data_IF_494523364100
#
_entry.id   IF_494523364100
#
_cell.length_a   1.000
_cell.length_b   1.000
_cell.length_c   1.000
_cell.angle_alpha   90.00
_cell.angle_beta   90.00
_cell.angle_gamma   90.00
#
_symmetry.space_group_name_H-M   'P 1'
#
loop_
_entity.id
_entity.type
_entity.pdbx_description
1 polymer ?
#
# COMPACT_ATOMS: atom_id res chain seq x y z
N UNK A 1 3.95 1.12 22.88
CA UNK A 1 5.09 0.30 21.72
C UNK A 1 4.70 -0.66 20.78
N UNK A 2 4.59 -1.11 19.70
CA UNK A 2 4.23 -2.01 18.62
C UNK A 2 5.14 -3.16 18.95
N UNK A 3 4.34 -4.56 19.10
CA UNK A 3 5.30 -5.60 19.01
C UNK A 3 6.03 -6.11 18.08
N UNK A 4 7.19 -6.92 17.99
CA UNK A 4 8.13 -6.91 17.12
C UNK A 4 7.25 -7.87 15.72
N UNK A 5 7.05 -8.18 14.80
CA UNK A 5 6.48 -8.24 13.07
C UNK A 5 7.04 -8.91 12.68
N UNK A 6 6.79 -10.18 11.65
CA UNK A 6 7.61 -10.57 10.18
C UNK A 6 6.09 -10.36 9.59
N UNK A 7 6.92 -9.81 8.29
CA UNK A 7 5.81 -9.63 7.07
C UNK A 7 6.58 -10.32 5.84
N UNK A 8 5.56 -10.48 4.77
CA UNK A 8 6.06 -10.42 3.24
C UNK A 8 5.30 -9.62 2.32
N UNK A 9 5.83 -9.23 1.37
CA UNK A 9 5.19 -8.02 0.11
C UNK A 9 5.54 -8.89 -1.06
N UNK A 10 4.48 -9.48 -1.13
CA UNK A 10 4.05 -10.13 -2.79
C UNK A 10 3.74 -9.04 -4.10
N UNK A 11 4.79 -9.07 -5.01
CA UNK A 11 4.40 -8.42 -5.93
C UNK A 11 3.31 -9.38 -6.81
N UNK A 12 2.38 -8.69 -7.12
CA UNK A 12 1.09 -9.30 -7.84
C UNK A 12 0.44 -8.30 -9.15
N UNK A 13 0.21 -8.79 -10.20
CA UNK A 13 -0.68 -8.38 -11.48
C UNK A 13 -1.74 -8.89 -11.90
N UNK A 14 -2.49 -8.70 -12.44
CA UNK A 14 -3.98 -8.80 -13.17
C UNK A 14 -3.73 -9.47 -14.44
N UNK A 15 -4.21 -10.75 -14.83
CA UNK A 15 -3.37 -11.74 -15.92
C UNK A 15 -4.29 -11.02 -16.72
N UNK A 16 -3.86 -11.16 -17.99
CA UNK A 16 -4.40 -10.22 -19.34
C UNK A 16 -5.61 -10.65 -19.68
N UNK A 17 -6.09 -11.95 -19.80
CA UNK A 17 -7.14 -12.95 -20.09
C UNK A 17 -8.51 -12.48 -18.69
N UNK A 18 -7.75 -11.89 -17.66
CA UNK A 18 -9.07 -11.75 -16.50
C UNK A 18 -10.49 -10.84 -16.89
N UNK A 19 -11.51 -10.74 -16.96
CA UNK A 19 -12.35 -9.89 -17.43
C UNK A 19 -12.34 -8.81 -16.84
N UNK A 20 -12.26 -7.64 -18.09
CA UNK A 20 -12.08 -6.49 -17.04
C UNK A 20 -13.10 -5.88 -16.44
N UNK A 21 -13.29 -5.34 -15.92
CA UNK A 21 -14.37 -4.89 -14.42
C UNK A 21 -14.37 -3.37 -14.64
N UNK A 22 -15.48 -2.63 -14.50
CA UNK A 22 -15.33 -0.71 -14.41
C UNK A 22 -16.15 -0.66 -13.50
N UNK A 23 -16.24 0.22 -12.72
CA UNK A 23 -16.97 1.28 -12.01
C UNK A 23 -17.88 1.47 -12.39
N UNK A 24 -19.25 2.45 -12.50
CA UNK A 24 -20.36 3.12 -12.40
C UNK A 24 -19.76 4.50 -13.17
N UNK A 25 -18.54 4.79 -12.92
CA UNK A 25 -17.98 5.84 -13.57
C UNK A 25 -17.02 5.12 -15.03
N UNK A 26 -16.50 3.89 -15.11
CA UNK A 26 -15.95 3.57 -16.28
C UNK A 26 -14.42 3.31 -16.04
N UNK A 27 -14.27 3.76 -14.86
CA UNK A 27 -12.82 3.27 -14.36
C UNK A 27 -12.45 2.16 -14.47
N UNK A 28 -11.50 1.37 -14.92
CA UNK A 28 -11.16 0.12 -14.50
C UNK A 28 -10.60 -0.47 -12.88
N UNK A 29 -11.39 -1.82 -12.48
CA UNK A 29 -10.87 -2.17 -10.90
C UNK A 29 -10.50 -3.59 -11.03
N UNK A 30 -9.77 -3.55 -10.16
CA UNK A 30 -9.03 -5.35 -9.94
C UNK A 30 -10.20 -6.17 -10.06
N UNK A 31 -9.88 -7.34 -10.75
CA UNK A 31 -11.24 -8.57 -10.40
C UNK A 31 -10.61 -9.22 -9.38
N UNK A 32 -11.62 -9.77 -9.10
CA UNK A 32 -11.75 -10.73 -8.22
C UNK A 32 -12.00 -12.27 -8.00
N UNK A 33 -12.06 -12.27 -9.63
CA UNK A 33 -11.90 -13.42 -9.97
C UNK A 33 -11.11 -14.57 -9.57
N UNK A 34 -11.57 -15.92 -9.37
CA UNK A 34 -10.51 -16.58 -9.10
C UNK A 34 -9.72 -16.63 -10.43
N UNK A 35 -7.99 -16.85 -9.63
CA UNK A 35 -6.93 -17.01 -10.77
C UNK A 35 -6.82 -15.85 -11.68
N UNK A 36 -7.38 -14.81 -11.76
CA UNK A 36 -7.65 -13.28 -12.61
C UNK A 36 -6.38 -12.40 -11.74
N UNK A 37 -5.80 -13.14 -10.66
CA UNK A 37 -4.47 -11.78 -10.52
C UNK A 37 -3.38 -13.52 -10.20
N UNK A 38 -1.76 -13.27 -10.23
CA UNK A 38 -0.93 -13.55 -10.00
C UNK A 38 0.39 -13.37 -9.93
N UNK A 39 1.04 -13.94 -9.44
CA UNK A 39 2.24 -13.64 -8.59
C UNK A 39 3.49 -12.63 -9.63
N UNK A 40 3.64 -12.01 -9.83
CA UNK A 40 5.14 -11.42 -10.49
C UNK A 40 6.12 -12.07 -10.61
N UNK A 41 6.66 -12.92 -11.06
CA UNK A 41 7.76 -13.48 -11.38
C UNK A 41 9.25 -12.63 -11.80
N UNK A 42 10.49 -13.11 -11.34
CA UNK A 42 11.50 -12.53 -11.54
C UNK A 42 12.11 -11.35 -10.93
N UNK A 43 11.97 -11.31 -9.85
CA UNK A 43 12.31 -10.01 -9.12
C UNK A 43 11.68 -9.38 -7.56
N UNK A 44 12.84 -8.03 -7.22
CA UNK A 44 11.41 -7.59 -6.77
C UNK A 44 11.79 -8.58 -4.88
N UNK A 45 10.38 -7.97 -4.55
CA UNK A 45 10.13 -8.32 -2.61
C UNK A 45 9.42 -9.77 -2.80
N UNK A 46 9.38 -10.45 -3.51
CA UNK A 46 8.29 -11.77 -3.81
C UNK A 46 9.00 -12.77 -3.40
N UNK A 47 8.45 -13.54 -2.22
CA UNK A 47 9.26 -14.55 -1.62
C UNK A 47 10.08 -14.40 -0.31
N UNK A 48 10.74 -13.49 -0.15
CA UNK A 48 11.25 -12.60 0.65
C UNK A 48 10.60 -12.14 1.65
N UNK A 49 11.03 -12.58 3.24
CA UNK A 49 10.02 -12.98 4.52
C UNK A 49 11.55 -11.49 5.42
N UNK A 50 10.65 -10.97 6.06
CA UNK A 50 11.06 -9.64 6.66
C UNK A 50 10.51 -9.33 8.13
N UNK A 51 11.86 -8.99 8.77
CA UNK A 51 11.27 -9.12 10.32
C UNK A 51 11.44 -7.68 10.69
N UNK A 52 10.50 -7.09 10.92
CA UNK A 52 10.69 -5.43 12.11
C UNK A 52 10.78 -5.57 13.70
N UNK A 53 12.12 -5.80 13.96
CA UNK A 53 12.42 -5.92 15.60
C UNK A 53 12.17 -4.53 15.93
N UNK A 54 11.05 -3.65 16.07
CA UNK A 54 10.96 -2.15 16.23
C UNK A 54 12.41 -1.27 16.15
N UNK A 55 13.52 -1.78 16.04
CA UNK A 55 14.37 -0.89 15.79
C UNK A 55 14.72 -0.88 14.15
N UNK A 56 14.86 -1.99 13.51
CA UNK A 56 15.09 -1.53 11.83
C UNK A 56 13.95 -2.62 11.11
N UNK A 57 13.74 -2.71 10.05
CA UNK A 57 13.58 -3.88 9.13
C UNK A 57 14.80 -5.02 8.76
N UNK A 58 14.83 -5.80 8.36
CA UNK A 58 15.81 -6.68 7.89
C UNK A 58 14.99 -7.97 7.57
N UNK A 59 15.39 -8.62 6.29
CA UNK A 59 15.52 -10.12 5.61
C UNK A 59 16.20 -10.58 6.81
N UNK A 60 15.13 -12.10 6.43
CA UNK A 60 15.45 -13.29 7.89
C UNK A 60 15.11 -14.39 6.37
N UNK A 61 16.02 -15.57 6.33
CA UNK A 61 15.87 -16.77 5.57
C UNK A 61 14.78 -17.44 5.41
N UNK A 62 14.08 -17.47 6.83
CA UNK A 62 12.71 -18.12 6.98
C UNK A 62 12.06 -17.93 8.03
N UNK A 63 10.73 -18.00 8.42
CA UNK A 63 9.73 -17.89 9.06
C UNK A 63 9.96 -19.04 10.38
N UNK A 64 9.58 -18.56 11.35
CA UNK A 64 9.75 -19.46 12.76
C UNK A 64 8.65 -20.41 12.12
N UNK A 65 9.09 -21.62 12.60
CA UNK A 65 8.25 -22.32 12.37
C UNK A 65 6.44 -22.42 13.25
N UNK A 66 6.55 -21.72 14.38
CA UNK A 66 5.32 -21.47 14.47
C UNK A 66 4.87 -20.26 14.32
N UNK A 67 5.39 -19.45 13.63
CA UNK A 67 4.74 -18.04 13.14
C UNK A 67 3.47 -18.22 12.48
N UNK A 68 2.08 -17.32 12.88
CA UNK A 68 0.97 -17.70 12.65
C UNK A 68 0.62 -16.35 11.76
N UNK A 69 -0.06 -16.44 10.39
CA UNK A 69 -0.04 -15.03 9.87
C UNK A 69 -1.68 -14.51 10.22
N UNK A 70 -1.06 -13.29 10.38
CA UNK A 70 -1.88 -12.35 11.09
C UNK A 70 -3.16 -11.65 10.28
N UNK A 71 -2.91 -10.87 9.43
CA UNK A 71 -3.39 -10.44 8.52
C UNK A 71 -3.13 -10.33 7.13
N UNK A 72 -3.68 -10.46 5.62
CA UNK A 72 -3.12 -10.19 4.59
C UNK A 72 -4.14 -9.09 3.81
N UNK A 73 -3.43 -8.64 3.38
CA UNK A 73 -4.15 -7.45 1.92
C UNK A 73 -3.34 -7.16 1.06
N UNK A 74 -4.11 -7.10 0.29
CA UNK A 74 -3.58 -6.98 -1.67
C UNK A 74 -4.01 -5.66 -1.92
N UNK A 75 -3.01 -4.93 -2.58
CA UNK A 75 -3.75 -3.35 -2.84
C UNK A 75 -3.26 -2.93 -4.11
N UNK A 76 -4.23 -2.70 -5.10
CA UNK A 76 -3.57 -2.16 -6.48
C UNK A 76 -3.80 -0.61 -6.29
N UNK A 77 -2.49 0.39 -7.26
CA UNK A 77 -2.82 1.65 -7.73
C UNK A 77 -3.40 2.06 -9.20
N UNK A 78 -4.15 2.32 -9.39
CA UNK A 78 -4.89 2.93 -10.95
C UNK A 78 -4.90 4.63 -10.68
N UNK A 79 -3.76 5.12 -11.76
CA UNK A 79 -3.32 6.52 -12.16
C UNK A 79 -5.07 7.40 -12.04
N UNK A 80 -5.06 8.44 -11.35
CA UNK A 80 -6.40 8.94 -11.34
C UNK A 80 -7.29 9.28 -10.70
N UNK A 81 -7.59 7.22 -9.86
CA UNK A 81 -8.35 6.84 -8.83
C UNK A 81 -7.99 6.70 -7.73
N UNK A 82 -6.86 6.14 -7.52
CA UNK A 82 -6.20 5.74 -6.73
C UNK A 82 -5.96 4.32 -5.98
N UNK A 83 -5.80 4.31 -4.79
CA UNK A 83 -5.58 2.61 -4.17
C UNK A 83 -7.04 1.70 -4.23
N UNK A 84 -6.69 0.63 -4.81
CA UNK A 84 -8.16 -0.31 -4.34
C UNK A 84 -7.16 -1.24 -2.69
N UNK A 85 -8.01 -1.54 -2.40
CA UNK A 85 -7.68 -2.49 -1.16
C UNK A 85 -8.23 -3.39 -1.12
N UNK A 86 -8.09 -4.68 -0.93
CA UNK A 86 -8.60 -6.20 -0.70
C UNK A 86 -8.07 -6.72 0.97
N UNK A 87 -9.77 -6.73 1.53
CA UNK A 87 -8.99 -7.65 3.14
C UNK A 87 -8.85 -8.96 2.54
N UNK A 88 -7.60 -9.33 1.86
CA UNK A 88 -6.96 -10.70 1.53
C UNK A 88 -6.15 -11.21 0.79
N UNK A 89 -5.67 -12.54 -0.03
CA UNK A 89 -4.70 -12.47 -1.33
C UNK A 89 -5.62 -12.38 -2.77
N UNK A 90 -5.36 -11.54 -3.26
CA UNK A 90 -6.39 -11.31 -4.19
C UNK A 90 -6.15 -12.53 -5.40
N UNK A 91 -4.70 -13.18 -5.23
CA UNK A 91 -4.84 -14.53 -5.94
C UNK A 91 -5.68 -15.68 -6.09
N UNK A 92 -5.80 -15.48 -4.64
CA UNK A 92 -7.74 -16.28 -4.25
C UNK A 92 -8.01 -15.77 -3.23
N UNK A 93 -8.77 -14.87 -3.74
CA UNK A 93 -9.62 -13.93 -2.90
C UNK A 93 -10.83 -14.35 -2.46
N UNK A 94 -11.15 -14.15 -0.84
CA UNK A 94 -12.36 -14.45 -0.41
C UNK A 94 -13.73 -14.65 -1.12
N UNK A 95 -14.57 -15.22 -0.98
CA UNK A 95 -15.98 -15.55 -1.51
C UNK A 95 -16.77 -14.33 -1.00
N UNK A 96 -16.48 -13.53 0.05
CA UNK A 96 -17.43 -12.53 0.20
C UNK A 96 -16.66 -10.98 0.13
N UNK A 97 -15.51 -10.65 -0.07
CA UNK A 97 -15.08 -9.48 -0.21
C UNK A 97 -14.78 -8.94 -1.54
N UNK A 98 -14.49 -7.68 -1.64
CA UNK A 98 -13.92 -6.82 -2.94
C UNK A 98 -13.29 -6.02 -2.87
N UNK A 99 -12.39 -5.07 -3.95
CA UNK A 99 -11.71 -4.56 -3.67
C UNK A 99 -12.51 -2.95 -3.31
N UNK A 100 -12.41 -2.66 -2.30
CA UNK A 100 -12.57 -1.12 -2.16
C UNK A 100 -11.52 -0.32 -2.56
N UNK A 101 -11.91 0.93 -2.11
CA UNK A 101 -11.39 2.32 -2.73
C UNK A 101 -10.73 2.87 -1.11
N UNK A 102 -9.26 3.25 -1.15
CA UNK A 102 -8.55 3.47 0.23
C UNK A 102 -9.41 4.29 0.95
N UNK A 103 -9.90 4.23 2.01
CA UNK A 103 -10.23 5.26 2.86
C UNK A 103 -10.02 5.48 4.56
N UNK A 104 -10.07 6.29 5.04
CA UNK A 104 -9.86 6.81 6.33
C UNK A 104 -10.73 6.78 7.26
N UNK A 105 -10.46 6.62 8.67
CA UNK A 105 -11.73 6.71 9.41
C UNK A 105 -10.87 8.16 10.05
N UNK A 106 -11.71 8.96 11.19
CA UNK A 106 -11.38 9.78 12.00
C UNK A 106 -11.78 9.49 13.31
N UNK A 107 -11.00 9.24 14.12
CA UNK A 107 -11.26 9.13 15.86
C UNK A 107 -11.67 10.94 16.05
N UNK A 108 -12.87 10.73 17.18
CA UNK A 108 -13.14 11.87 17.94
C UNK A 108 -11.95 12.21 18.77
N UNK A 109 -11.34 11.36 19.10
CA UNK A 109 -10.35 11.68 20.31
C UNK A 109 -9.42 13.05 19.64
N UNK A 110 -8.28 13.24 20.56
CA UNK A 110 -7.27 14.25 20.30
C UNK A 110 -6.34 13.90 19.46
N UNK A 111 -6.33 12.79 18.88
CA UNK A 111 -5.48 12.68 17.82
C UNK A 111 -5.82 12.25 16.59
N UNK A 112 -5.26 14.25 16.04
CA UNK A 112 -5.15 14.37 14.83
C UNK A 112 -5.00 13.60 13.47
N UNK A 113 -4.67 11.92 14.38
CA UNK A 113 -4.48 11.35 12.57
C UNK A 113 -5.58 10.70 12.21
N UNK A 114 -5.19 10.32 10.88
CA UNK A 114 -6.08 9.52 10.14
C UNK A 114 -5.76 8.02 9.42
N UNK A 115 -7.00 7.25 10.28
CA UNK A 115 -6.66 5.80 10.31
C UNK A 115 -7.33 5.29 9.22
N UNK A 116 -6.35 4.67 8.70
CA UNK A 116 -5.98 3.92 7.31
C UNK A 116 -6.27 2.73 7.21
N UNK A 117 -7.84 2.56 6.69
CA UNK A 117 -8.52 1.27 6.11
C UNK A 117 -9.08 1.36 4.50
N UNK A 118 -9.99 0.01 4.46
CA UNK A 118 -10.49 -0.23 3.40
C UNK A 118 -11.79 -0.28 3.68
N UNK A 119 -12.41 -0.02 4.53
CA UNK A 119 -14.00 0.27 5.24
C UNK A 119 -14.17 1.56 5.95
N UNK A 120 -13.76 2.45 5.26
CA UNK A 120 -13.73 4.27 6.04
C UNK A 120 -14.55 4.96 5.27
N UNK A 121 -14.83 5.99 6.48
CA UNK A 121 -16.07 6.77 6.04
C UNK A 121 -15.58 8.03 5.31
N UNK A 122 -14.40 8.23 5.29
CA UNK A 122 -13.81 9.24 4.86
C UNK A 122 -12.71 9.19 3.28
N UNK A 123 -12.45 9.95 2.34
CA UNK A 123 -11.91 9.61 1.15
C UNK A 123 -10.64 10.73 1.30
N UNK A 124 -10.13 11.34 2.24
CA UNK A 124 -9.12 11.75 2.41
C UNK A 124 -8.47 12.09 3.73
N UNK A 125 -7.04 12.42 4.07
CA UNK A 125 -6.61 12.80 5.31
C UNK A 125 -7.96 13.41 6.20
N UNK A 126 -7.91 13.19 7.73
CA UNK A 126 -8.25 14.12 8.18
C UNK A 126 -7.83 15.58 8.24
N UNK A 127 -6.14 15.94 8.65
CA UNK A 127 -5.47 16.99 8.09
C UNK A 127 -4.27 16.74 8.42
N UNK A 128 -3.84 17.97 7.39
CA UNK A 128 -2.29 17.88 7.01
C UNK A 128 -2.01 19.51 7.16
N UNK A 129 -0.74 19.04 7.85
CA UNK A 129 0.78 20.24 7.40
C UNK A 129 1.19 20.55 6.63
N UNK A 130 1.10 22.07 6.15
CA UNK A 130 2.01 22.26 5.17
C UNK A 130 2.99 21.91 4.48
N UNK A 131 4.15 21.09 5.43
CA UNK A 131 5.25 20.90 4.78
C UNK A 131 5.29 19.15 5.08
N UNK A 132 4.46 18.38 4.32
CA UNK A 132 4.01 17.01 4.56
C UNK A 132 4.58 16.09 3.67
N UNK A 133 5.89 16.47 3.60
CA UNK A 133 6.64 15.48 1.99
C UNK A 133 6.02 14.04 2.34
N UNK A 134 5.99 13.66 3.48
CA UNK A 134 5.25 11.95 3.44
C UNK A 134 4.10 12.02 2.90
N UNK A 135 3.31 12.93 2.77
CA UNK A 135 1.82 12.68 2.49
C UNK A 135 1.74 12.60 0.85
N UNK A 136 2.77 13.50 -0.20
CA UNK A 136 3.17 13.27 -1.11
C UNK A 136 3.85 12.56 -1.60
N UNK A 137 4.79 11.87 -0.82
CA UNK A 137 5.40 10.35 -1.18
C UNK A 137 4.50 9.51 -0.77
N UNK A 138 3.37 9.50 -0.16
CA UNK A 138 2.70 8.13 -0.16
C UNK A 138 1.02 7.31 -0.67
N UNK A 139 1.05 9.24 -0.81
CA UNK A 139 -0.31 9.64 -1.05
C UNK A 139 -0.51 10.24 -2.47
N UNK A 140 -1.16 9.89 -3.40
CA UNK A 140 -1.34 10.82 -4.73
C UNK A 140 -2.56 12.16 -3.83
N UNK A 141 -2.46 13.06 -4.76
CA UNK A 141 -3.42 14.25 -4.38
C UNK A 141 -4.38 14.21 -3.94
N UNK A 142 -5.53 13.19 -4.50
CA UNK A 142 -6.74 13.11 -3.98
C UNK A 142 -6.86 12.53 -2.88
N UNK A 143 -6.54 12.01 -2.00
CA UNK A 143 -6.06 11.53 -0.62
C UNK A 143 -5.94 12.84 0.41
N UNK A 144 -5.51 13.88 0.05
CA UNK A 144 -5.04 15.33 0.52
C UNK A 144 -6.42 15.58 1.26
N UNK A 145 -5.91 16.46 2.51
CA UNK A 145 -6.98 17.50 3.06
C UNK A 145 -6.66 18.59 2.70
N UNK A 146 -8.02 19.54 2.57
CA UNK A 146 -7.71 20.94 2.77
C UNK A 146 -7.56 21.45 4.21
N UNK A 147 -8.04 20.65 4.99
CA UNK A 147 -7.70 21.07 6.50
C UNK A 147 -6.56 20.97 6.62
N UNK A 148 -5.78 22.26 7.36
CA UNK A 148 -4.83 22.68 7.25
C UNK A 148 -4.68 22.89 9.05
N UNK A 149 -3.60 21.46 9.21
CA UNK A 149 -3.30 21.60 10.99
C UNK A 149 -3.05 22.44 11.61
N UNK A 150 -3.71 22.82 12.96
CA UNK A 150 -3.10 24.44 13.69
C UNK A 150 -1.08 23.79 14.44
N UNK A 151 -0.66 22.82 14.07
CA UNK A 151 0.45 22.58 14.36
C UNK A 151 1.48 21.39 13.99
N UNK A 152 2.37 21.45 12.95
CA UNK A 152 3.13 20.46 12.27
C UNK A 152 3.12 18.90 13.68
N UNK A 153 2.68 19.48 14.80
CA UNK A 153 3.08 17.79 14.94
C UNK A 153 1.66 16.76 14.93
N UNK A 154 0.61 17.63 14.46
CA UNK A 154 -0.56 16.88 13.97
C UNK A 154 -0.60 16.75 12.70
N UNK A 155 -1.92 16.01 12.35
CA UNK A 155 -1.85 15.02 11.03
C UNK A 155 -0.77 14.20 10.52
N UNK A 156 -1.36 13.23 10.74
CA UNK A 156 -0.47 11.66 10.86
C UNK A 156 -1.31 10.66 10.29
N UNK A 157 -1.12 9.22 9.94
CA UNK A 157 -1.38 7.84 9.62
C UNK A 157 -1.47 7.00 10.65
N UNK A 158 -2.42 6.39 10.94
CA UNK A 158 -2.23 5.01 11.85
C UNK A 158 -3.20 3.77 11.19
N UNK A 159 -2.96 2.76 11.25
CA UNK A 159 -4.17 1.91 10.71
C UNK A 159 -3.40 0.42 10.37
N UNK A 160 -4.22 0.28 9.74
CA UNK A 160 -3.78 -1.67 9.03
C UNK A 160 -2.59 -1.67 8.37
N UNK A 161 -1.65 -1.84 9.49
CA UNK A 161 0.05 -2.30 8.93
C UNK A 161 0.30 -3.11 7.66
N UNK A 162 -0.15 -3.62 6.80
CA UNK A 162 -0.19 -4.39 5.83
C UNK A 162 -0.74 -3.36 4.11
N UNK A 163 -1.57 -2.48 5.61
CA UNK A 163 -2.19 -1.55 3.70
C UNK A 163 -0.94 -0.40 3.96
N UNK A 164 -0.44 0.20 5.06
CA UNK A 164 0.57 1.07 5.03
C UNK A 164 2.29 0.75 4.57
N UNK A 165 2.50 -0.63 4.54
CA UNK A 165 3.77 -1.45 4.12
C UNK A 165 3.22 -1.66 2.56
N UNK A 166 2.03 -1.76 1.95
CA UNK A 166 1.88 -1.67 0.50
C UNK A 166 2.32 -0.39 0.04
N UNK A 167 1.34 0.92 0.36
CA UNK A 167 1.55 2.00 0.33
C UNK A 167 3.24 2.48 0.16
N UNK A 168 4.06 2.11 1.60
CA UNK A 168 4.80 2.25 1.50
C UNK A 168 6.48 1.67 -0.25
N UNK A 169 5.77 0.32 -0.61
CA UNK A 169 6.32 -0.28 -1.27
C UNK A 169 5.74 0.03 -2.70
N UNK A 170 4.39 0.97 -2.44
CA UNK A 170 4.18 1.82 -4.02
C UNK A 170 5.50 3.21 -4.01
N UNK A 171 5.74 3.65 -3.08
CA UNK A 171 7.01 4.85 -3.03
C UNK A 171 8.03 4.61 -3.53
N UNK A 172 8.27 3.31 -4.38
CA UNK A 172 9.62 2.59 -5.13
C UNK A 172 9.34 2.24 -6.18
N UNK A 173 10.03 1.85 -6.57
CA UNK A 173 10.14 0.66 -7.67
C UNK A 173 10.53 -0.55 -7.36
N UNK A 174 9.92 -1.67 -7.75
CA UNK A 174 10.04 -3.22 -7.66
C UNK A 174 11.41 -3.70 -7.36
N UNK A 175 12.21 -3.06 -8.27
CA UNK A 175 13.77 -3.55 -8.11
C UNK A 175 14.76 -3.13 -7.41
N UNK A 176 13.88 -1.79 -6.89
CA UNK A 176 14.47 -0.92 -5.77
C UNK A 176 14.10 -1.53 -4.24
N UNK A 177 13.24 -1.85 -4.29
CA UNK A 177 12.38 -1.82 -3.01
C UNK A 177 13.22 -3.22 -1.93
N UNK A 178 13.75 -4.14 -2.19
CA UNK A 178 14.59 -4.65 -1.17
C UNK A 178 15.89 -4.22 -0.48
N UNK A 179 16.31 -3.39 -1.82
CA UNK A 179 17.37 -2.54 -0.75
C UNK A 179 16.65 -0.98 -0.55
N UNK A 180 15.68 -0.58 -0.27
CA UNK A 180 14.50 0.42 0.25
C UNK A 180 14.55 -0.13 1.71
N UNK A 181 13.86 -0.98 1.43
CA UNK A 181 12.84 -1.64 2.88
C UNK A 181 13.82 -0.98 4.12
N UNK A 182 14.65 -2.40 4.21
CA UNK A 182 15.47 -1.96 5.41
C UNK A 182 16.20 -0.49 6.25
N UNK A 183 15.77 0.51 5.13
CA UNK A 183 16.20 2.11 5.45
C UNK A 183 14.81 2.94 5.35
N UNK A 184 14.03 2.06 5.02
CA UNK A 184 12.15 3.14 5.62
C UNK A 184 12.02 2.92 7.01
N UNK A 185 12.51 2.14 7.98
CA UNK A 185 12.41 1.97 9.34
C UNK A 185 13.61 1.75 9.96
N UNK A 186 13.85 2.54 11.03
CA UNK A 186 15.11 2.94 11.52
C UNK A 186 15.00 4.14 12.62
N UNK A 187 15.98 3.58 13.97
CA UNK A 187 15.56 3.68 15.34
C UNK A 187 14.42 3.65 15.75
N UNK A 188 13.39 2.99 15.43
CA UNK A 188 11.85 2.85 15.84
C UNK A 188 10.92 3.41 15.67
N UNK A 189 11.47 4.51 14.20
CA UNK A 189 11.04 5.57 13.40
C UNK A 189 10.53 4.88 12.37
N UNK A 190 9.64 5.00 11.22
CA UNK A 190 9.63 5.70 9.95
C UNK A 190 10.16 6.95 9.40
N UNK A 191 11.54 6.44 8.28
CA UNK A 191 12.45 7.91 7.72
C UNK A 191 11.32 8.27 6.89
N UNK A 192 10.91 10.19 7.37
CA UNK A 192 10.81 10.89 6.37
C UNK A 192 11.49 11.17 5.05
N UNK A 193 12.91 10.89 4.67
CA UNK A 193 13.78 11.26 3.61
C UNK A 193 14.23 10.08 2.76
N UNK A 194 13.23 9.76 2.59
CA UNK A 194 14.13 9.14 0.72
C UNK A 194 14.22 9.52 -0.08
N UNK A 195 15.29 10.21 -0.52
CA UNK A 195 15.70 10.35 -1.74
C UNK A 195 15.84 10.11 -2.72
N UNK A 196 15.24 8.33 -2.70
CA UNK A 196 14.68 7.73 -4.14
C UNK A 196 13.61 8.20 -4.73
N UNK A 197 14.47 9.52 -5.28
CA UNK A 197 13.39 10.33 -6.20
C UNK A 197 12.81 9.27 -7.32
N UNK A 198 11.38 9.66 -7.14
CA UNK A 198 10.16 9.20 -8.04
C UNK A 198 11.35 9.83 -9.28
N UNK A 199 12.20 8.87 -10.09
CA UNK A 199 11.89 8.71 -11.59
C UNK A 199 10.29 8.06 -11.63
N UNK A 200 9.46 8.84 -11.16
CA UNK A 200 8.18 8.71 -12.24
C UNK A 200 8.10 9.07 -13.50
N UNK A 201 9.01 8.46 -14.44
CA UNK A 201 9.18 7.64 -15.44
C UNK A 201 8.13 6.26 -15.36
N UNK A 202 7.39 6.54 -14.90
CA UNK A 202 6.61 5.67 -15.14
C UNK A 202 6.41 4.83 -16.37
N UNK A 203 7.17 3.71 -16.06
CA UNK A 203 7.53 3.05 -17.25
C UNK A 203 6.24 2.33 -17.75
N UNK A 204 5.93 3.33 -18.93
CA UNK A 204 4.96 2.57 -20.09
C UNK A 204 5.18 1.37 -20.32
N UNK A 205 4.29 0.17 -19.74
CA UNK A 205 3.92 -1.16 -20.24
C UNK A 205 3.00 -0.49 -21.33
N UNK A 206 3.20 -0.31 -22.82
CA UNK A 206 2.18 0.80 -23.90
C UNK A 206 1.29 -0.61 -23.90
N UNK A 207 0.07 -0.22 -24.49
CA UNK A 207 -0.64 -0.82 -25.06
C UNK A 207 -1.07 -1.86 -26.15
N UNK A 208 -1.55 -3.17 -26.56
CA UNK A 208 -2.01 -3.82 -27.28
C UNK A 208 -2.97 -3.83 -27.64
N UNK A 209 -4.13 -3.33 -28.12
CA UNK A 209 -4.96 -2.95 -29.52
C UNK A 209 -4.97 -3.59 -30.42
N UNK A 210 -4.89 -4.25 -31.42
CA UNK A 210 -5.23 -4.65 -32.54
C UNK A 210 -6.25 -5.48 -32.60
N UNK A 211 -7.14 -5.12 -32.98
CA UNK A 211 -8.50 -5.89 -33.35
C UNK A 211 -8.04 -5.82 -34.68
N UNK A 212 -8.43 -7.02 -36.09
CA UNK A 212 -8.54 -6.52 -37.31
C UNK A 212 -9.24 -5.85 -37.67
#
# INVERSE_FOLDING_TARGET
MSPPYIFQIDEIAEHPEAFSDTDGHGNWKPSTDRNSNYTLGGGGVTGKQWFCNTQRIFEIPQRPANAQPYKTFSVYYVGGVGFYVLKGDARSPPDDDVFHKLQFNYYNNHDFSSYLTDAGQYHTLRLQPQDQRWAHMLLPNIYHSDQTAPSQQYGGIIGELPIFLALMAFTTSRNYLPSVLPHTFTGGAWVQSHQWQMQSRFTFFLPYKQCR
#
